data_IF_272583331260
#
_entry.id   IF_272583331260
#
_cell.length_a   1.000
_cell.length_b   1.000
_cell.length_c   1.000
_cell.angle_alpha   90.00
_cell.angle_beta   90.00
_cell.angle_gamma   90.00
#
_symmetry.space_group_name_H-M   'P 1'
#
loop_
_entity.id
_entity.type
_entity.pdbx_description
1 polymer ?
#
# COMPACT_ATOMS: atom_id res chain seq x y z
N UNK A 1 8.94 5.29 10.56
CA UNK A 1 8.02 6.11 9.80
C UNK A 1 8.38 5.49 8.42
N UNK A 2 7.51 5.39 7.58
CA UNK A 2 7.82 4.55 6.15
C UNK A 2 6.64 5.63 4.90
N UNK A 3 6.94 5.72 4.23
CA UNK A 3 6.62 6.38 2.69
C UNK A 3 6.36 5.96 2.09
N UNK A 4 5.11 5.58 1.55
CA UNK A 4 4.14 4.56 0.70
C UNK A 4 3.73 5.29 -0.76
N UNK A 5 4.29 5.00 -1.86
CA UNK A 5 3.60 5.81 -3.09
C UNK A 5 2.52 4.77 -3.54
N UNK A 6 1.60 5.35 -4.19
CA UNK A 6 0.37 4.95 -4.46
C UNK A 6 0.64 4.18 -6.08
N UNK A 7 0.65 3.62 -6.47
CA UNK A 7 0.80 3.44 -8.22
C UNK A 7 -0.69 4.45 -8.72
N UNK A 8 -0.39 4.51 -10.02
CA UNK A 8 -1.32 5.41 -10.60
C UNK A 8 -3.28 5.05 -10.27
N UNK A 9 -3.05 3.66 -10.90
CA UNK A 9 -4.52 3.12 -10.81
C UNK A 9 -5.04 2.99 -9.52
N UNK A 10 -4.72 3.08 -8.00
CA UNK A 10 -5.15 2.95 -6.70
C UNK A 10 -5.36 4.55 -6.45
N UNK A 11 -5.12 5.78 -6.89
CA UNK A 11 -4.94 7.32 -6.89
C UNK A 11 -6.60 7.42 -7.02
N UNK A 12 -7.19 6.80 -7.28
CA UNK A 12 -8.68 7.02 -7.70
C UNK A 12 -9.84 6.73 -6.18
N UNK A 13 -8.88 5.62 -5.70
CA UNK A 13 -9.67 5.39 -4.84
C UNK A 13 -9.31 5.72 -3.35
N UNK A 14 -8.17 6.64 -3.82
CA UNK A 14 -7.77 7.63 -2.18
C UNK A 14 -7.60 9.00 -2.72
N UNK A 15 -8.86 9.61 -3.31
CA UNK A 15 -9.02 11.08 -3.24
C UNK A 15 -7.70 11.52 -4.15
N UNK A 16 -7.09 11.10 -4.82
CA UNK A 16 -6.08 11.49 -5.39
C UNK A 16 -4.67 11.36 -4.87
N UNK A 17 -4.45 10.58 -3.48
CA UNK A 17 -3.53 10.67 -2.55
C UNK A 17 -2.19 10.12 -3.51
N UNK A 18 -0.91 10.36 -3.39
CA UNK A 18 0.09 9.93 -4.28
C UNK A 18 0.78 9.15 -3.23
N UNK A 19 1.41 9.24 -1.84
CA UNK A 19 1.82 9.54 -0.68
C UNK A 19 1.42 9.43 0.18
N UNK A 20 1.35 8.17 0.97
CA UNK A 20 0.73 8.04 2.28
C UNK A 20 1.73 7.89 3.44
N UNK A 21 2.18 8.61 4.25
CA UNK A 21 3.38 8.08 5.43
C UNK A 21 2.03 7.82 6.73
N UNK A 22 3.16 6.50 7.19
CA UNK A 22 2.29 5.50 8.33
C UNK A 22 3.75 4.99 8.97
N UNK A 23 3.00 4.66 10.31
CA UNK A 23 4.40 3.46 10.94
C UNK A 23 4.00 1.54 10.68
N UNK A 24 4.48 1.38 10.54
CA UNK A 24 4.73 0.09 10.03
C UNK A 24 6.45 -0.35 10.19
N UNK A 25 6.56 -1.87 10.58
CA UNK A 25 7.66 -2.60 10.69
C UNK A 25 7.41 -3.66 10.03
N UNK A 26 6.97 -4.08 9.02
CA UNK A 26 6.91 -5.05 7.94
C UNK A 26 5.33 -4.10 6.50
N UNK A 27 5.57 -5.31 5.64
CA UNK A 27 4.79 -5.04 4.24
C UNK A 27 3.81 -5.04 4.65
N UNK A 28 3.30 -6.16 5.37
CA UNK A 28 1.87 -6.79 5.93
C UNK A 28 1.37 -5.71 6.74
N UNK A 29 2.23 -4.92 8.10
CA UNK A 29 1.49 -3.60 8.23
C UNK A 29 1.32 -2.57 7.78
N UNK A 30 2.03 -2.09 7.01
CA UNK A 30 2.02 -1.13 5.63
C UNK A 30 0.55 -1.51 4.79
N UNK A 31 0.34 -2.70 4.41
CA UNK A 31 -0.99 -2.85 3.47
C UNK A 31 -2.16 -2.90 4.84
N UNK A 32 -2.11 -3.53 5.85
CA UNK A 32 -3.47 -3.11 6.66
C UNK A 32 -3.74 -1.79 7.43
N UNK A 33 -2.15 -0.95 6.94
CA UNK A 33 -2.40 0.58 7.65
C UNK A 33 -3.11 1.25 6.74
N UNK A 34 -2.87 0.91 5.11
CA UNK A 34 -3.69 1.76 4.34
C UNK A 34 -4.53 1.38 3.92
N UNK A 35 -5.11 0.30 4.56
CA UNK A 35 -6.79 -0.15 4.31
C UNK A 35 -7.56 0.83 5.90
N UNK A 36 -6.88 0.50 6.61
CA UNK A 36 -7.61 1.57 7.66
C UNK A 36 -7.64 2.93 7.23
N UNK A 37 -6.94 3.49 6.60
CA UNK A 37 -6.84 5.34 6.36
C UNK A 37 -8.01 5.27 5.21
N UNK A 38 -7.44 4.30 4.09
CA UNK A 38 -7.92 4.49 2.72
C UNK A 38 -8.95 2.64 2.33
N UNK A 39 -10.10 2.48 3.02
CA UNK A 39 -10.68 1.49 2.87
C UNK A 39 -11.17 0.74 1.39
N UNK A 40 -10.94 1.90 0.37
CA UNK A 40 -11.13 1.50 -1.06
C UNK A 40 -10.18 0.70 -1.41
N UNK A 41 -9.16 1.12 -0.89
CA UNK A 41 -8.05 0.11 -1.36
C UNK A 41 -7.74 -1.21 -1.00
N UNK A 42 -8.71 -2.29 -0.26
CA UNK A 42 -9.36 -3.49 0.41
C UNK A 42 -8.89 -4.24 -0.63
N UNK A 43 -10.10 -4.38 -1.47
CA UNK A 43 -10.33 -4.86 -3.04
C UNK A 43 -9.07 -5.61 -3.83
N UNK A 44 -8.55 -4.62 -4.00
CA UNK A 44 -7.10 -4.37 -4.65
C UNK A 44 -6.03 -4.73 -4.35
N UNK A 45 -5.97 -4.95 -2.77
CA UNK A 45 -4.55 -5.49 -1.88
C UNK A 45 -4.88 -6.90 -1.71
N UNK A 46 -6.43 -6.96 -1.63
CA UNK A 46 -6.74 -8.79 -1.64
C UNK A 46 -6.64 -9.60 -2.69
N UNK A 47 -7.39 -8.81 -4.12
CA UNK A 47 -6.82 -9.02 -5.75
C UNK A 47 -5.00 -9.41 -5.89
N UNK A 48 -4.10 -8.84 -5.31
CA UNK A 48 -2.88 -9.36 -5.09
C UNK A 48 -2.23 -7.87 -5.91
N UNK A 49 -1.27 -7.43 -4.88
CA UNK A 49 -0.57 -6.36 -5.53
C UNK A 49 1.05 -7.12 -4.95
N UNK A 50 1.92 -6.53 -6.20
CA UNK A 50 3.17 -6.29 -6.03
C UNK A 50 3.78 -4.91 -5.52
N UNK A 51 4.62 -5.41 -4.48
CA UNK A 51 4.67 -4.34 -2.95
C UNK A 51 6.58 -4.30 -3.79
N UNK A 52 7.17 -3.01 -4.06
CA UNK A 52 8.80 -2.72 -3.84
C UNK A 52 8.98 -1.50 -2.83
N UNK A 53 10.41 -2.73 -2.19
CA UNK A 53 10.67 -1.53 -1.29
C UNK A 53 12.31 -1.00 -1.72
N UNK A 54 12.11 0.45 -1.37
CA UNK A 54 13.49 0.71 -1.86
C UNK A 54 13.72 0.48 -3.18
N UNK A 55 13.38 0.26 -3.94
CA UNK A 55 13.52 -0.29 -5.42
C UNK A 55 13.59 -1.69 -5.52
N UNK A 56 13.59 -3.15 -4.47
CA UNK A 56 13.44 -3.94 -4.55
C UNK A 56 11.94 -4.76 -4.44
N UNK A 57 11.74 -5.57 -5.31
CA UNK A 57 10.46 -6.42 -5.24
C UNK A 57 10.78 -6.82 -4.44
N UNK A 58 9.41 -7.19 -3.20
CA UNK A 58 9.38 -8.18 -2.24
C UNK A 58 8.13 -9.18 -3.10
N UNK A 59 8.76 -10.25 -3.05
CA UNK A 59 7.15 -11.28 -3.35
C UNK A 59 6.55 -11.32 -1.83
N UNK A 60 5.36 -10.94 -1.22
CA UNK A 60 4.56 -11.18 -0.41
C UNK A 60 4.51 -12.32 -0.83
N UNK A 61 4.39 -13.99 0.06
CA UNK A 61 4.08 -14.71 0.21
C UNK A 61 3.45 -14.70 1.34
N UNK A 62 1.73 -15.23 1.23
CA UNK A 62 1.08 -14.79 2.46
C UNK A 62 0.74 -15.86 3.52
#
# INVERSE_FOLDING_TARGET
MVEVHLWSGLRQVTGGEQVVELEAATVGEVLDGLVKVHPGLAPFIEAGVSVAVDGEIVASDR
#
